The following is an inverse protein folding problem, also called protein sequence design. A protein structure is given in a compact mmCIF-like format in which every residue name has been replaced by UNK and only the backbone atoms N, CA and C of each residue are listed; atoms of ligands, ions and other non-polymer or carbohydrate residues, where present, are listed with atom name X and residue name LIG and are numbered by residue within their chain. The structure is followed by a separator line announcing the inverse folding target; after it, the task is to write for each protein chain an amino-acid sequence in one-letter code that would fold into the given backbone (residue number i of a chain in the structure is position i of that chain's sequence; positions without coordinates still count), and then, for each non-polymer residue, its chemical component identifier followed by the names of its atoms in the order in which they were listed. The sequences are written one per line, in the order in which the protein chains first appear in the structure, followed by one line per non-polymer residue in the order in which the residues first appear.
data_IF_182361702069
#
_entry.id   IF_182361702069
#
_cell.length_a   1.000
_cell.length_b   1.000
_cell.length_c   1.000
_cell.angle_alpha   90.00
_cell.angle_beta   90.00
_cell.angle_gamma   90.00
#
_symmetry.space_group_name_H-M   'P 1'
#
loop_
_entity.id
_entity.type
_entity.pdbx_description
1 polymer ?
#
# COMPACT_ATOMS: atom_id res chain seq x y z
N UNK A 1 -7.36 -5.86 25.06
CA UNK A 1 -6.43 -4.96 24.44
C UNK A 1 -5.00 -5.49 24.89
N UNK A 2 -3.85 -6.29 24.44
CA UNK A 2 -2.71 -6.38 25.56
C UNK A 2 -1.66 -5.45 24.63
N UNK A 3 -0.94 -4.91 25.37
CA UNK A 3 0.01 -3.76 24.98
C UNK A 3 1.10 -3.28 24.85
N UNK A 4 1.63 -3.03 23.51
CA UNK A 4 2.93 -3.36 23.40
C UNK A 4 4.03 -3.29 23.72
N UNK A 5 5.70 -2.96 23.61
CA UNK A 5 6.82 -2.88 24.33
C UNK A 5 6.47 -1.67 25.44
N UNK A 6 5.98 -0.85 25.33
CA UNK A 6 5.87 0.73 25.79
C UNK A 6 4.34 0.84 26.78
N UNK A 7 3.69 -0.25 27.02
CA UNK A 7 2.66 0.05 27.59
C UNK A 7 1.23 0.18 26.83
N UNK A 8 0.95 0.31 25.97
CA UNK A 8 -0.19 0.95 25.14
C UNK A 8 -1.33 -0.18 24.77
N UNK A 9 -2.68 -0.23 25.03
CA UNK A 9 -3.33 -1.68 24.43
C UNK A 9 -3.35 -2.07 22.72
N UNK A 10 -2.45 -2.11 21.47
CA UNK A 10 -2.52 -2.75 20.98
C UNK A 10 -1.66 -3.84 20.69
N UNK A 11 -1.50 -4.56 20.51
CA UNK A 11 -0.54 -5.87 20.55
C UNK A 11 0.93 -5.93 19.46
N UNK A 12 2.44 -6.07 19.76
CA UNK A 12 3.19 -5.83 18.63
C UNK A 12 3.27 -6.88 17.77
N UNK A 13 4.52 -6.82 17.01
CA UNK A 13 4.68 -7.46 16.12
C UNK A 13 5.98 -6.98 15.64
N UNK A 14 7.18 -7.49 15.02
CA UNK A 14 8.11 -7.09 14.81
C UNK A 14 8.51 -7.13 13.44
N UNK A 15 8.72 -6.23 12.20
CA UNK A 15 9.07 -6.54 11.05
C UNK A 15 10.38 -7.09 10.98
N UNK A 16 10.61 -7.99 10.38
CA UNK A 16 12.08 -9.11 9.58
C UNK A 16 12.17 -9.16 8.19
N UNK A 17 13.02 -8.29 7.69
CA UNK A 17 13.24 -8.30 6.12
C UNK A 17 13.69 -9.82 5.84
N UNK A 18 13.85 -10.76 6.29
CA UNK A 18 14.17 -12.00 5.91
C UNK A 18 13.54 -12.59 6.62
N UNK A 19 11.74 -12.60 6.85
CA UNK A 19 10.58 -13.43 7.04
C UNK A 19 10.03 -13.20 6.12
N UNK A 20 9.67 -14.68 5.33
CA UNK A 20 9.01 -14.95 4.29
C UNK A 20 7.79 -15.78 4.78
N UNK A 21 7.30 -15.69 5.82
CA UNK A 21 6.24 -15.98 6.71
C UNK A 21 5.06 -15.41 5.07
N UNK A 22 4.06 -15.98 4.89
CA UNK A 22 2.58 -15.74 4.13
C UNK A 22 1.36 -14.66 5.56
N UNK A 23 0.83 -14.15 5.22
CA UNK A 23 -0.52 -13.91 5.62
C UNK A 23 -2.08 -14.57 4.91
N UNK A 24 -2.76 -15.43 5.79
CA UNK A 24 -3.52 -16.22 5.29
C UNK A 24 -5.37 -15.81 5.14
N UNK A 25 -5.05 -14.77 6.44
CA UNK A 25 -6.46 -14.19 6.81
C UNK A 25 -6.75 -12.49 6.22
N UNK A 26 -5.61 -11.67 6.23
CA UNK A 26 -5.44 -10.92 5.94
C UNK A 26 -4.97 -9.67 7.32
N UNK A 27 -4.95 -9.65 8.36
CA UNK A 27 -4.63 -9.09 9.70
C UNK A 27 -3.27 -8.53 9.36
N UNK A 28 -2.60 -8.85 8.67
CA UNK A 28 -1.29 -7.85 8.54
C UNK A 28 -0.08 -9.13 9.37
N UNK A 29 -0.75 -10.38 9.76
CA UNK A 29 0.46 -11.11 10.81
C UNK A 29 0.55 -12.03 9.18
N UNK A 30 2.05 -12.64 9.78
CA UNK A 30 2.52 -13.72 9.12
C UNK A 30 1.96 -15.29 9.68
N UNK A 31 1.16 -16.02 9.18
CA UNK A 31 0.39 -17.08 9.60
C UNK A 31 1.55 -18.46 9.99
N UNK A 32 2.20 -18.48 8.81
CA UNK A 32 3.38 -19.47 8.47
C UNK A 32 4.42 -19.19 9.05
N UNK A 33 5.95 -20.23 8.66
CA UNK A 33 6.90 -20.10 9.37
C UNK A 33 7.10 -19.42 10.70
N UNK A 34 6.40 -19.92 11.36
CA UNK A 34 5.75 -19.57 13.43
C UNK A 34 6.20 -20.76 14.26
N UNK A 35 7.15 -20.73 15.08
CA UNK A 35 7.92 -18.70 15.23
C UNK A 35 8.97 -18.64 14.58
N UNK A 36 8.63 -17.20 14.48
CA UNK A 36 10.06 -17.26 13.47
C UNK A 36 11.28 -16.57 14.55
N UNK A 37 12.41 -17.05 14.22
CA UNK A 37 13.57 -17.06 14.82
C UNK A 37 14.52 -16.42 14.17
N UNK A 38 14.56 -15.63 13.37
CA UNK A 38 15.36 -14.13 13.41
C UNK A 38 16.67 -14.97 12.31
N UNK A 39 16.63 -16.21 12.08
CA UNK A 39 17.17 -17.09 11.20
C UNK A 39 18.76 -17.71 12.38
N UNK A 40 17.66 -17.58 13.45
CA UNK A 40 18.75 -18.79 14.67
C UNK A 40 19.41 -17.44 15.74
N UNK A 41 19.04 -16.26 15.64
CA UNK A 41 19.32 -14.77 16.78
C UNK A 41 18.34 -14.82 18.07
N UNK A 42 17.10 -15.71 17.31
CA UNK A 42 15.96 -15.47 18.42
C UNK A 42 16.72 -16.95 19.80
N UNK A 43 17.46 -16.56 20.56
CA UNK A 43 17.70 -17.79 21.42
C UNK A 43 16.72 -18.93 21.94
N UNK A 44 15.31 -18.05 22.20
CA UNK A 44 14.51 -19.00 22.98
C UNK A 44 13.14 -18.72 22.31
N UNK A 45 11.86 -19.14 21.76
CA UNK A 45 10.60 -18.87 21.95
C UNK A 45 10.63 -18.55 20.04
N UNK A 46 11.08 -17.62 19.89
CA UNK A 46 10.90 -16.90 18.49
C UNK A 46 9.97 -15.77 18.90
N UNK A 47 9.93 -15.33 17.33
CA UNK A 47 8.49 -13.84 17.03
C UNK A 47 7.32 -14.82 16.70
N UNK A 48 5.77 -14.85 17.55
CA UNK A 48 4.92 -15.23 16.86
C UNK A 48 3.87 -14.56 16.20
N UNK A 49 4.08 -13.57 16.10
CA UNK A 49 3.32 -12.19 15.35
C UNK A 49 4.97 -11.33 14.43
N UNK A 50 5.40 -12.11 13.71
CA UNK A 50 6.17 -10.82 12.43
C UNK A 50 5.23 -10.64 11.69
N UNK A 51 5.52 -9.17 11.09
CA UNK A 51 4.50 -8.60 10.53
C UNK A 51 4.92 -9.11 9.07
N UNK A 52 4.05 -8.89 8.20
CA UNK A 52 3.97 -9.22 6.87
C UNK A 52 3.78 -8.05 6.28
N UNK A 53 4.31 -6.98 4.69
CA UNK A 53 3.96 -6.24 4.00
C UNK A 53 2.63 -7.02 2.85
N UNK A 54 1.92 -5.54 3.17
CA UNK A 54 0.11 -5.71 2.63
C UNK A 54 1.18 -5.20 1.19
N UNK A 55 0.15 -5.88 0.25
CA UNK A 55 0.00 -5.13 -0.91
C UNK A 55 -0.52 -3.23 -0.80
N UNK A 56 -0.30 -2.56 -2.24
CA UNK A 56 -0.99 -0.79 -1.84
C UNK A 56 -2.55 -1.89 -2.57
N UNK A 57 -3.83 -0.29 -1.60
CA UNK A 57 -4.86 -0.75 -2.80
C UNK A 57 -4.67 -0.38 -3.72
N UNK A 58 -5.84 -1.50 -4.70
CA UNK A 58 -5.84 -0.78 -5.77
C UNK A 58 -6.41 0.61 -6.34
N UNK A 59 -6.32 1.82 -7.06
CA UNK A 59 -6.76 2.80 -7.11
C UNK A 59 -8.18 2.52 -7.45
N UNK A 60 -8.69 3.07 -7.09
CA UNK A 60 -10.65 3.18 -7.00
C UNK A 60 -11.19 4.76 -7.23
N UNK A 61 -12.70 4.97 -7.30
CA UNK A 61 -13.09 6.23 -7.46
C UNK A 61 -12.70 7.44 -8.63
N UNK A 62 -12.75 6.63 -9.65
CA UNK A 62 -11.69 7.48 -10.67
C UNK A 62 -12.89 9.05 -11.07
N UNK A 63 -12.24 10.27 -11.14
CA UNK A 63 -12.72 10.72 -12.00
C UNK A 63 -11.96 11.83 -12.86
N UNK A 64 -12.07 12.24 -14.02
CA UNK A 64 -13.73 11.60 -14.64
C UNK A 64 -14.19 10.33 -14.47
N UNK A 65 -14.96 9.79 -14.31
CA UNK A 65 -15.70 8.20 -14.52
C UNK A 65 -15.80 8.63 -15.90
N UNK A 66 -14.70 7.90 -17.00
CA UNK A 66 -15.25 7.65 -18.07
C UNK A 66 -16.46 7.19 -18.44
N UNK A 67 -16.94 7.14 -19.97
CA UNK A 67 -18.06 7.34 -20.55
C UNK A 67 -18.54 8.62 -21.33
N UNK A 68 -18.05 9.45 -20.99
CA UNK A 68 -18.45 11.05 -21.09
C UNK A 68 -17.48 12.05 -22.09
N UNK A 69 -17.80 12.78 -22.77
CA UNK A 69 -16.52 13.87 -22.93
C UNK A 69 -16.35 14.73 -22.46
N UNK A 70 -15.22 14.57 -21.76
CA UNK A 70 -14.35 15.72 -20.60
C UNK A 70 -13.66 16.69 -21.62
N UNK A 71 -13.72 17.64 -21.11
CA UNK A 71 -12.47 19.06 -21.57
C UNK A 71 -10.96 17.99 -21.49
N UNK A 72 -10.47 18.46 -22.34
CA UNK A 72 -8.96 18.09 -22.91
C UNK A 72 -7.76 18.94 -21.54
N UNK A 73 -8.41 20.10 -20.42
CA UNK A 73 -7.76 20.53 -19.83
C UNK A 73 -8.59 19.58 -17.90
N UNK A 74 -8.32 18.90 -17.66
CA UNK A 74 -9.07 18.54 -17.06
C UNK A 74 -8.33 17.48 -15.55
N UNK A 75 -8.28 18.23 -14.41
CA UNK A 75 -7.62 17.14 -13.46
C UNK A 75 -8.62 16.05 -13.02
N UNK A 76 -7.35 15.03 -13.01
CA UNK A 76 -7.70 13.58 -12.31
C UNK A 76 -7.69 13.28 -10.89
N UNK A 77 -8.76 12.99 -10.56
CA UNK A 77 -9.00 12.40 -8.99
C UNK A 77 -9.02 10.68 -8.62
N UNK A 78 -8.40 10.17 -8.11
CA UNK A 78 -8.78 8.64 -7.60
C UNK A 78 -8.35 8.70 -5.69
N UNK A 79 -9.01 7.66 -5.27
CA UNK A 79 -8.83 6.94 -4.12
C UNK A 79 -8.03 6.26 -3.92
N UNK A 80 -7.13 5.90 -2.89
CA UNK A 80 -6.16 4.63 -2.77
C UNK A 80 -5.42 4.61 -1.32
N UNK A 81 -4.07 4.35 -1.57
CA UNK A 81 -3.45 3.92 -0.21
C UNK A 81 -2.64 2.69 0.04
N UNK A 82 -2.62 2.49 1.22
CA UNK A 82 -1.99 0.71 1.77
C UNK A 82 -2.42 0.69 2.73
N UNK A 83 -2.77 -0.80 2.94
CA UNK A 83 -2.89 -1.06 4.35
C UNK A 83 -2.29 -0.70 5.63
N UNK A 84 -1.08 -0.83 4.98
CA UNK A 84 0.18 -0.28 6.26
C UNK A 84 0.34 0.77 6.19
N UNK A 85 -0.06 1.48 7.67
CA UNK A 85 -0.21 2.59 7.88
C UNK A 85 0.91 3.36 7.85
N UNK A 86 2.29 2.56 7.75
CA UNK A 86 3.79 3.42 7.92
C UNK A 86 4.04 3.39 6.59
N UNK A 87 3.94 2.72 5.31
CA UNK A 87 4.32 2.71 3.96
C UNK A 87 3.73 3.93 3.39
N UNK A 88 4.49 4.33 2.01
CA UNK A 88 4.30 4.97 0.91
C UNK A 88 3.62 4.20 -0.22
N UNK A 89 2.78 5.00 -0.77
CA UNK A 89 2.14 4.88 -2.33
C UNK A 89 2.89 5.44 -3.69
N UNK A 90 2.97 5.25 -4.35
CA UNK A 90 3.08 5.60 -5.36
C UNK A 90 2.41 5.25 -6.90
N UNK A 91 2.04 6.27 -8.16
CA UNK A 91 0.49 6.00 -9.04
C UNK A 91 1.64 6.29 -10.06
N UNK A 92 1.75 5.22 -11.07
CA UNK A 92 1.94 5.39 -12.68
C UNK A 92 0.74 5.56 -13.23
N UNK A 93 0.52 7.43 -13.72
CA UNK A 93 -0.25 7.56 -14.60
C UNK A 93 0.12 7.31 -15.90
N UNK A 94 -1.02 6.61 -17.26
CA UNK A 94 -1.10 6.37 -18.28
C UNK A 94 -2.28 7.06 -19.01
N UNK A 95 -1.39 8.27 -20.24
CA UNK A 95 -2.44 8.79 -21.30
C UNK A 95 -2.46 9.04 -22.59
N UNK A 96 -3.11 8.25 -23.43
CA UNK A 96 -2.90 8.43 -24.67
C UNK A 96 -3.65 7.93 -25.45
N UNK A 97 -4.08 8.06 -26.70
CA UNK A 97 -4.98 7.29 -28.07
C UNK A 97 -4.96 5.90 -28.45
N UNK A 98 -3.61 5.64 -27.89
CA UNK A 98 -3.01 4.11 -28.10
C UNK A 98 -3.18 3.22 -26.86
N UNK A 99 -3.41 1.94 -27.22
CA UNK A 99 -3.22 0.61 -26.74
C UNK A 99 -2.08 0.12 -26.43
N UNK A 100 -1.45 0.09 -25.82
CA UNK A 100 -1.22 0.39 -24.13
C UNK A 100 -1.07 1.85 -24.02
N UNK A 101 -1.60 3.01 -23.10
CA UNK A 101 -1.59 3.91 -23.48
C UNK A 101 -0.05 4.27 -22.80
N UNK A 102 0.84 5.29 -23.53
CA UNK A 102 1.94 6.19 -22.47
C UNK A 102 1.85 6.12 -21.29
N UNK A 103 3.28 5.89 -20.32
CA UNK A 103 3.30 6.57 -19.20
C UNK A 103 3.34 8.03 -19.48
N UNK A 104 3.02 8.81 -18.20
CA UNK A 104 2.89 10.19 -18.84
C UNK A 104 3.89 10.66 -17.48
N UNK A 105 3.44 9.82 -16.12
CA UNK A 105 4.03 10.36 -15.07
C UNK A 105 4.11 9.15 -13.73
N UNK A 106 4.93 10.02 -12.54
CA UNK A 106 4.72 8.49 -11.94
C UNK A 106 4.80 9.79 -10.34
N UNK A 107 3.53 9.82 -9.98
CA UNK A 107 3.42 10.93 -8.78
C UNK A 107 3.24 9.80 -7.38
N UNK A 108 3.39 10.84 -6.43
CA UNK A 108 3.94 10.16 -5.05
C UNK A 108 5.35 10.53 -3.99
N UNK A 109 5.86 9.92 -3.25
CA UNK A 109 5.36 9.12 -2.80
C UNK A 109 4.21 9.79 -1.67
N UNK A 110 2.99 8.85 -1.38
CA UNK A 110 1.74 9.36 -0.71
C UNK A 110 1.69 8.56 0.78
N UNK A 111 1.45 8.92 2.09
CA UNK A 111 1.14 8.05 2.59
C UNK A 111 0.21 6.90 2.57
N UNK A 112 -0.01 5.97 3.76
CA UNK A 112 -0.91 4.69 3.49
C UNK A 112 -2.39 4.94 3.44
N UNK A 113 -3.01 6.60 3.80
CA UNK A 113 -4.27 6.77 3.87
C UNK A 113 -4.76 7.86 3.07
N UNK A 114 -4.49 7.16 1.65
CA UNK A 114 -5.04 7.86 0.65
C UNK A 114 -6.25 8.10 0.38
N UNK A 115 -7.34 9.78 0.30
CA UNK A 115 -8.62 9.72 -0.40
C UNK A 115 -8.53 11.15 -1.16
N UNK A 116 -8.75 11.08 -2.17
CA UNK A 116 -9.03 11.61 -3.66
C UNK A 116 -7.68 12.29 -3.56
N UNK A 117 -6.73 11.53 -3.84
CA UNK A 117 -5.49 12.24 -4.84
C UNK A 117 -5.72 12.94 -5.88
N UNK A 118 -5.21 13.79 -6.37
CA UNK A 118 -5.20 14.56 -7.50
C UNK A 118 -3.93 14.94 -8.36
N UNK A 119 -4.44 14.94 -9.60
CA UNK A 119 -2.99 15.20 -10.67
C UNK A 119 -3.73 16.02 -11.68
N UNK A 120 -2.95 17.00 -11.90
CA UNK A 120 -2.89 17.98 -13.19
C UNK A 120 -2.46 17.42 -14.28
N UNK A 121 -2.94 16.48 -15.31
CA UNK A 121 -1.94 16.74 -16.56
C UNK A 121 -1.77 17.42 -17.22
N UNK A 122 -2.25 18.63 -17.09
CA UNK A 122 -2.01 19.93 -18.16
C UNK A 122 -3.05 20.06 -19.40
N UNK A 123 -3.35 20.57 -20.19
CA UNK A 123 -3.87 20.22 -21.27
C UNK A 123 -3.54 19.01 -22.47
N UNK A 124 -3.86 18.72 -22.41
CA UNK A 124 -3.88 17.04 -23.03
C UNK A 124 -3.77 17.40 -24.79
N UNK A 125 -2.56 16.99 -25.98
CA UNK A 125 -2.66 17.56 -27.10
C UNK A 125 -2.34 16.30 -28.17
#
# INVERSE_FOLDING_TARGET
MGTNIIGGPYLGGNHWSDYTGVDLDGDGLGDTDLPYNSSGNIHNGGDWLPLVNSLPYTPSNPDPSGGLPVDIDVNLSWDGGDPDSGDTVTYDVYLGSYDPPPKVATVGPYPANQTRIQYDPGTLT
#
